data_IF_134371369293
#
_entry.id   IF_134371369293
#
_cell.length_a   1.000
_cell.length_b   1.000
_cell.length_c   1.000
_cell.angle_alpha   90.00
_cell.angle_beta   90.00
_cell.angle_gamma   90.00
#
_symmetry.space_group_name_H-M   'P 1'
#
loop_
_entity.id
_entity.type
_entity.pdbx_description
1 polymer ?
#
# COMPACT_ATOMS: atom_id res chain seq x y z
N UNK A 1 1.95 37.15 -0.68
CA UNK A 1 1.03 35.95 -1.06
C UNK A 1 1.59 35.42 -0.30
N UNK A 2 0.33 34.79 0.55
CA UNK A 2 0.09 33.73 1.53
C UNK A 2 0.22 32.20 0.52
N UNK A 3 1.11 31.23 0.07
CA UNK A 3 0.72 29.74 -0.22
C UNK A 3 0.46 29.12 0.79
N UNK A 4 -0.70 29.17 0.77
CA UNK A 4 -1.32 28.18 1.44
C UNK A 4 -0.78 26.53 0.94
N UNK A 5 0.17 25.90 1.93
CA UNK A 5 0.64 24.74 1.26
C UNK A 5 -0.87 24.05 1.83
N UNK A 6 -1.50 22.54 0.72
CA UNK A 6 -2.27 22.03 0.25
C UNK A 6 -1.61 21.02 2.14
N UNK A 7 -2.25 21.10 3.32
CA UNK A 7 -1.47 20.10 4.64
C UNK A 7 -2.36 18.54 4.31
N UNK A 8 -1.43 17.70 4.20
CA UNK A 8 -0.89 16.46 3.97
C UNK A 8 -1.05 15.78 2.86
N UNK A 9 -0.61 14.86 2.64
CA UNK A 9 0.02 13.84 2.12
C UNK A 9 -0.60 13.56 0.52
N UNK A 10 0.37 13.48 -0.07
CA UNK A 10 0.55 13.90 -1.79
C UNK A 10 -0.18 12.44 -2.54
N UNK A 11 -1.30 11.96 -3.19
CA UNK A 11 -1.57 11.44 -3.65
C UNK A 11 -0.98 10.52 -5.55
N UNK A 12 -0.39 9.70 -5.76
CA UNK A 12 0.23 9.41 -6.98
C UNK A 12 -0.89 8.07 -7.49
N UNK A 13 -1.76 7.97 -8.15
CA UNK A 13 -2.55 7.23 -9.07
C UNK A 13 -1.69 6.60 -10.60
N UNK A 14 -1.13 5.47 -9.58
CA UNK A 14 -0.51 4.35 -11.04
C UNK A 14 -1.87 3.32 -11.70
N UNK A 15 -1.17 3.49 -13.05
CA UNK A 15 -1.82 2.49 -14.08
C UNK A 15 -0.91 2.05 -14.85
N UNK A 16 -0.89 1.13 -14.76
CA UNK A 16 -0.02 -0.03 -15.79
C UNK A 16 -0.48 0.61 -16.82
N UNK A 17 0.21 0.18 -18.17
CA UNK A 17 -0.10 0.29 -19.38
C UNK A 17 -0.58 -1.31 -19.99
N UNK A 18 -0.05 -2.21 -19.62
CA UNK A 18 -0.32 -3.84 -19.64
C UNK A 18 -0.50 -4.81 -18.17
N UNK A 19 -0.39 -6.15 -18.64
CA UNK A 19 -0.32 -6.74 -16.86
C UNK A 19 1.02 -7.25 -17.57
N UNK A 20 1.64 -7.08 -18.18
CA UNK A 20 3.16 -7.47 -18.26
C UNK A 20 4.03 -6.36 -17.30
N UNK A 21 3.53 -5.18 -17.54
CA UNK A 21 4.65 -3.71 -16.81
C UNK A 21 4.14 -4.04 -15.02
N UNK A 22 2.71 -4.36 -15.04
CA UNK A 22 2.13 -4.59 -13.78
C UNK A 22 2.74 -5.80 -12.97
N UNK A 23 2.21 -7.20 -13.74
CA UNK A 23 3.51 -7.78 -12.89
C UNK A 23 4.98 -7.81 -12.43
N UNK A 24 5.59 -7.15 -13.94
CA UNK A 24 7.20 -7.20 -13.48
C UNK A 24 7.07 -6.10 -12.15
N UNK A 25 6.59 -4.92 -12.38
CA UNK A 25 6.43 -4.08 -11.20
C UNK A 25 5.87 -4.68 -9.68
N UNK A 26 5.16 -5.93 -9.67
CA UNK A 26 4.70 -6.72 -8.37
C UNK A 26 5.83 -7.82 -8.01
N UNK A 27 6.54 -8.25 -8.83
CA UNK A 27 7.27 -9.59 -8.84
C UNK A 27 8.70 -8.79 -8.07
N UNK A 28 8.84 -7.35 -8.34
CA UNK A 28 10.56 -6.77 -7.97
C UNK A 28 9.75 -6.39 -6.83
N UNK A 29 8.42 -5.97 -6.60
CA UNK A 29 7.97 -4.85 -5.76
C UNK A 29 8.85 -5.18 -4.11
N UNK A 30 8.51 -6.89 -3.61
CA UNK A 30 9.01 -6.96 -2.38
C UNK A 30 10.76 -6.98 -2.07
N UNK A 31 11.57 -7.07 -2.92
CA UNK A 31 12.80 -7.05 -2.68
C UNK A 31 13.45 -5.44 -2.69
N UNK A 32 12.55 -4.62 -3.64
CA UNK A 32 12.85 -3.68 -3.61
C UNK A 32 12.38 -2.43 -1.67
N UNK A 33 11.20 -3.06 -1.33
CA UNK A 33 11.09 -2.30 0.11
C UNK A 33 11.84 -3.42 1.50
N UNK A 34 12.12 -4.78 1.02
CA UNK A 34 13.21 -5.07 1.93
C UNK A 34 14.59 -4.31 1.99
N UNK A 35 14.65 -3.41 1.07
CA UNK A 35 15.95 -3.22 0.62
C UNK A 35 16.37 -1.42 0.93
N UNK A 36 15.11 -1.14 1.16
CA UNK A 36 14.59 0.33 1.39
C UNK A 36 15.08 1.14 2.14
N UNK A 37 15.77 0.07 2.89
CA UNK A 37 16.28 0.80 4.46
C UNK A 37 15.07 0.97 5.84
N UNK A 38 13.82 0.74 5.33
CA UNK A 38 12.54 0.97 6.11
C UNK A 38 11.73 -0.77 6.20
N UNK A 39 10.74 -0.30 7.55
CA UNK A 39 9.94 -1.17 7.85
C UNK A 39 9.14 -1.46 7.28
N UNK A 40 7.98 -2.33 6.45
CA UNK A 40 7.04 -2.58 6.08
C UNK A 40 6.02 -3.75 6.74
N UNK A 41 5.27 -3.08 6.62
CA UNK A 41 4.05 -4.11 7.01
C UNK A 41 2.73 -4.06 6.05
N UNK A 42 2.00 -5.03 5.83
CA UNK A 42 1.08 -5.32 4.83
C UNK A 42 0.18 -6.33 5.41
N UNK A 43 -1.61 -5.41 4.43
CA UNK A 43 -2.51 -6.29 5.03
C UNK A 43 -3.39 -6.52 3.78
N UNK A 44 -3.68 -7.64 3.40
CA UNK A 44 -4.91 -8.24 1.86
C UNK A 44 -6.35 -9.01 2.71
N UNK A 45 -7.15 -9.08 1.37
CA UNK A 45 -8.09 -9.76 1.64
C UNK A 45 -8.63 -9.56 0.90
N UNK A 46 -9.78 -10.92 0.31
CA UNK A 46 -10.95 -10.81 -0.97
C UNK A 46 -12.37 -10.42 -0.40
N UNK A 47 -12.66 -9.57 -1.35
CA UNK A 47 -14.15 -8.67 -0.91
C UNK A 47 -15.09 -10.25 -1.59
N UNK A 48 -14.52 -10.91 -2.37
CA UNK A 48 -15.57 -12.07 -3.07
C UNK A 48 -14.57 -13.59 -2.34
N UNK A 49 -15.58 -14.67 -2.57
CA UNK A 49 -14.82 -15.96 -1.95
C UNK A 49 -14.25 -16.32 -3.44
N UNK A 50 -12.90 -16.41 -3.18
CA UNK A 50 -11.93 -17.48 -4.12
C UNK A 50 -11.97 -18.12 -5.21
N UNK A 51 -12.35 -17.47 -6.49
CA UNK A 51 -12.18 -18.19 -8.01
C UNK A 51 -11.87 -19.62 -7.88
N UNK A 52 -12.51 -20.92 -8.29
CA UNK A 52 -12.47 -22.14 -7.82
C UNK A 52 -11.17 -22.33 -8.70
N UNK A 53 -10.81 -21.62 -9.95
CA UNK A 53 -9.79 -21.62 -11.31
C UNK A 53 -8.76 -20.85 -10.84
N UNK A 54 -8.68 -19.94 -9.24
CA UNK A 54 -7.44 -19.18 -9.03
C UNK A 54 -5.95 -20.10 -8.74
N UNK A 55 -5.17 -19.54 -9.69
CA UNK A 55 -3.81 -20.35 -9.49
C UNK A 55 -3.03 -20.15 -8.03
N UNK A 56 -3.98 -19.59 -7.52
CA UNK A 56 -3.10 -19.63 -5.87
C UNK A 56 -3.80 -19.83 -5.13
N UNK A 57 -3.94 -21.10 -4.57
CA UNK A 57 -5.25 -21.39 -3.52
C UNK A 57 -4.47 -21.42 -1.84
N UNK A 58 -3.77 -21.38 -1.67
CA UNK A 58 -2.59 -21.64 -0.46
C UNK A 58 -2.79 -20.36 0.47
N UNK A 59 -3.51 -18.58 -0.40
CA UNK A 59 -3.68 -17.49 0.18
C UNK A 59 -4.98 -17.33 1.26
N UNK A 60 -4.56 -16.78 2.99
CA UNK A 60 -5.55 -16.90 3.31
C UNK A 60 -6.89 -15.90 3.06
N UNK A 61 -8.31 -16.09 3.28
CA UNK A 61 -9.10 -15.39 2.81
C UNK A 61 -8.75 -13.41 3.59
N UNK A 62 -8.35 -13.39 4.32
CA UNK A 62 -7.41 -12.19 5.48
C UNK A 62 -6.53 -12.18 5.41
N UNK A 63 -5.50 -11.43 4.90
CA UNK A 63 -4.47 -11.34 5.97
C UNK A 63 -4.65 -9.94 6.98
N UNK A 64 -4.12 -10.18 8.39
CA UNK A 64 -3.94 -9.39 9.40
C UNK A 64 -2.89 -8.91 9.11
N UNK A 65 -2.65 -7.16 9.68
CA UNK A 65 -1.51 -6.45 9.75
C UNK A 65 -0.35 -7.22 9.75
N UNK A 66 0.99 -7.53 9.03
CA UNK A 66 1.76 -8.52 9.08
C UNK A 66 3.17 -7.77 8.51
N UNK A 67 4.04 -8.02 9.19
CA UNK A 67 5.25 -7.35 8.63
C UNK A 67 5.97 -8.39 7.81
N UNK A 68 6.59 -7.43 6.62
CA UNK A 68 7.04 -7.99 5.79
C UNK A 68 8.69 -8.46 5.97
N UNK A 69 8.50 -9.76 5.67
CA UNK A 69 10.47 -10.08 6.18
C UNK A 69 10.61 -11.18 4.80
N UNK A 70 12.09 -11.69 4.60
CA UNK A 70 12.53 -12.23 3.63
C UNK A 70 11.98 -13.39 3.32
N UNK A 71 11.50 -13.96 4.39
CA UNK A 71 10.49 -15.06 4.38
C UNK A 71 8.90 -15.49 4.21
N UNK A 72 8.08 -13.84 3.82
CA UNK A 72 7.03 -14.20 4.03
C UNK A 72 7.05 -13.27 2.23
N UNK A 73 7.56 -12.84 1.61
CA UNK A 73 8.41 -12.08 0.44
C UNK A 73 7.47 -12.33 -0.43
N UNK A 74 7.55 -13.57 -0.54
CA UNK A 74 6.84 -14.33 -1.91
C UNK A 74 5.22 -14.53 -1.89
N UNK A 75 4.58 -14.56 -0.81
CA UNK A 75 3.23 -14.39 -0.21
C UNK A 75 2.74 -13.19 -0.30
N UNK A 76 3.47 -11.77 -0.89
CA UNK A 76 3.28 -10.89 -0.48
C UNK A 76 3.64 -10.29 -2.57
N UNK A 77 4.17 -11.04 -3.38
CA UNK A 77 3.99 -11.04 -4.97
C UNK A 77 2.68 -11.85 -4.98
N UNK A 78 2.42 -13.06 -4.57
CA UNK A 78 1.10 -13.81 -5.22
C UNK A 78 -0.08 -13.04 -4.35
N UNK A 79 -0.11 -12.08 -3.49
CA UNK A 79 -1.15 -11.92 -3.53
C UNK A 79 -1.57 -11.05 -4.65
N UNK A 80 -0.50 -10.22 -5.27
CA UNK A 80 -0.49 -9.42 -6.47
C UNK A 80 -1.15 -9.67 -7.70
N UNK A 81 -0.40 -11.26 -7.43
CA UNK A 81 -0.98 -12.16 -8.96
C UNK A 81 -2.55 -13.13 -8.86
N UNK A 82 -2.78 -12.83 -7.61
CA UNK A 82 -4.25 -13.79 -7.65
C UNK A 82 -5.34 -12.58 -8.03
N UNK A 83 -5.71 -13.36 -9.19
CA UNK A 83 -6.81 -12.64 -9.83
C UNK A 83 -7.59 -13.16 -9.70
N UNK A 84 -9.25 -13.41 -10.66
CA UNK A 84 -10.16 -13.86 -11.06
C UNK A 84 -9.99 -13.80 -12.63
N UNK A 85 -11.08 -14.78 -13.19
CA UNK A 85 -11.32 -14.70 -14.26
C UNK A 85 -12.00 -13.09 -15.00
N UNK A 86 -12.07 -12.40 -14.23
CA UNK A 86 -13.10 -11.36 -14.79
C UNK A 86 -11.94 -10.14 -14.20
N UNK A 87 -10.55 -10.29 -13.71
CA UNK A 87 -9.51 -9.44 -12.81
C UNK A 87 -9.82 -8.89 -12.13
N UNK A 88 -11.01 -9.36 -11.23
CA UNK A 88 -10.99 -8.79 -9.63
C UNK A 88 -9.59 -9.49 -8.99
N UNK A 89 -9.46 -8.71 -7.55
CA UNK A 89 -8.10 -9.26 -7.32
C UNK A 89 -8.95 -9.09 -5.83
N UNK A 90 -7.42 -9.50 -4.61
CA UNK A 90 -6.84 -8.55 -3.53
C UNK A 90 -7.23 -7.18 -3.31
N UNK A 91 -7.79 -6.72 -2.41
CA UNK A 91 -7.48 -5.25 -1.81
C UNK A 91 -6.04 -5.41 -1.06
N UNK A 92 -5.10 -4.69 -1.43
CA UNK A 92 -4.10 -4.80 -0.60
C UNK A 92 -3.21 -3.10 -0.15
N UNK A 93 -2.78 -3.33 0.93
CA UNK A 93 -2.14 -2.07 1.33
C UNK A 93 -1.34 -2.51 2.00
N UNK A 94 -0.04 -1.94 1.86
CA UNK A 94 1.35 -1.84 2.24
C UNK A 94 1.96 -0.44 2.94
N UNK A 95 2.21 -0.43 3.93
CA UNK A 95 2.67 0.71 4.51
C UNK A 95 4.08 0.50 5.35
N UNK A 96 4.48 1.46 4.89
CA UNK A 96 6.26 1.42 4.63
C UNK A 96 6.32 2.72 6.21
N UNK A 97 6.92 2.36 6.82
CA UNK A 97 7.32 3.06 8.50
C UNK A 97 8.66 3.05 8.58
N UNK A 98 9.19 3.75 10.05
CA UNK A 98 10.49 4.11 10.56
C UNK A 98 10.56 2.76 11.31
N UNK A 99 11.85 1.73 11.18
CA UNK A 99 12.22 1.07 11.40
C UNK A 99 12.03 0.23 13.03
N UNK A 100 12.35 1.37 13.79
CA UNK A 100 11.71 1.69 15.39
C UNK A 100 10.68 1.43 15.43
N UNK A 101 9.42 1.83 14.50
CA UNK A 101 8.10 1.70 14.87
C UNK A 101 7.12 0.93 14.31
N UNK A 102 7.47 -0.30 13.69
CA UNK A 102 7.19 -1.68 12.81
C UNK A 102 6.23 -2.20 13.57
N UNK A 103 7.01 -2.63 15.65
CA UNK A 103 6.09 -3.55 16.36
C UNK A 103 5.11 -3.01 16.76
N UNK A 104 5.54 -1.40 17.02
CA UNK A 104 3.88 -0.93 17.72
C UNK A 104 3.13 -0.62 16.77
N UNK A 105 3.39 -0.42 15.48
CA UNK A 105 2.49 -0.07 14.08
C UNK A 105 1.77 -1.52 13.76
N UNK A 106 2.38 -2.83 14.21
CA UNK A 106 1.59 -3.83 14.27
C UNK A 106 -0.47 -4.19 15.43
N UNK A 107 0.02 -3.50 15.69
CA UNK A 107 -1.43 -3.13 17.22
C UNK A 107 -2.23 -1.71 15.62
N UNK A 108 -3.47 -2.25 16.05
CA UNK A 108 -4.18 -1.46 14.46
C UNK A 108 -4.88 -0.64 15.12
N UNK A 109 -4.92 -0.13 16.53
CA UNK A 109 -5.43 1.18 16.97
C UNK A 109 -3.95 1.71 16.67
N UNK A 110 -2.94 2.05 17.27
CA UNK A 110 -1.81 2.25 16.89
C UNK A 110 -1.16 2.58 15.46
N UNK A 111 -1.53 1.50 14.25
CA UNK A 111 -1.76 1.83 13.16
C UNK A 111 -2.89 3.11 12.46
N UNK A 112 -3.79 3.03 13.00
CA UNK A 112 -5.17 3.60 12.57
C UNK A 112 -4.36 5.50 13.03
N UNK A 113 -3.95 5.42 14.31
CA UNK A 113 -3.35 6.49 14.68
C UNK A 113 -2.43 7.42 13.95
N UNK A 114 -1.39 6.49 13.68
CA UNK A 114 -0.08 6.76 12.58
C UNK A 114 -0.65 7.42 11.43
N UNK A 115 -1.68 6.30 10.63
CA UNK A 115 -2.54 6.87 9.48
C UNK A 115 -3.03 8.45 9.21
N UNK A 116 -3.79 8.35 10.48
CA UNK A 116 -4.50 9.82 10.54
C UNK A 116 -3.44 10.61 10.83
N UNK A 117 -2.34 10.50 11.39
CA UNK A 117 -1.13 11.42 11.89
C UNK A 117 -0.36 11.73 10.36
N UNK A 118 -0.39 10.67 9.79
CA UNK A 118 0.20 10.99 8.36
C UNK A 118 -0.22 11.25 7.22
N UNK A 119 -1.93 11.26 7.24
CA UNK A 119 -2.69 11.38 6.02
C UNK A 119 -3.08 13.91 6.22
N UNK A 120 -2.87 13.94 7.88
CA UNK A 120 -3.63 15.05 8.57
C UNK A 120 -2.38 16.27 8.16
N UNK A 121 -0.70 15.62 8.55
CA UNK A 121 0.11 16.20 8.70
C UNK A 121 1.25 15.73 8.70
N UNK A 122 1.00 14.75 7.95
CA UNK A 122 2.40 14.18 7.37
C UNK A 122 3.43 13.85 8.53
N UNK A 123 3.00 13.51 9.49
CA UNK A 123 4.05 12.90 10.32
C UNK A 123 4.48 11.49 10.85
N UNK A 124 5.51 10.97 11.32
CA UNK A 124 6.44 9.83 11.56
C UNK A 124 5.60 9.26 12.36
N UNK A 125 5.12 8.01 12.36
CA UNK A 125 6.00 6.69 11.99
C UNK A 125 6.01 6.54 10.78
N UNK A 126 4.86 6.97 9.80
CA UNK A 126 4.29 6.10 8.91
C UNK A 126 5.11 7.31 7.35
N UNK A 127 5.88 6.63 6.44
CA UNK A 127 6.54 7.38 5.10
C UNK A 127 6.00 7.02 4.38
N UNK A 128 5.36 5.84 3.85
CA UNK A 128 4.51 6.00 2.62
C UNK A 128 3.57 4.68 2.91
N UNK A 129 2.33 5.04 2.05
CA UNK A 129 1.30 3.82 2.01
C UNK A 129 1.65 3.80 0.48
N UNK A 130 1.04 2.07 -0.04
CA UNK A 130 0.22 2.19 -1.21
C UNK A 130 -0.51 0.96 -1.23
N UNK A 131 -1.59 1.74 -1.72
CA UNK A 131 -2.96 1.31 -1.42
C UNK A 131 -4.02 0.52 -3.06
N UNK A 132 -3.71 -0.88 -2.67
CA UNK A 132 -5.02 -1.17 -3.89
C UNK A 132 -6.44 -0.97 -3.56
N UNK A 133 -7.05 -0.32 -4.11
CA UNK A 133 -8.78 -0.69 -3.83
C UNK A 133 -8.97 -1.41 -4.80
N UNK A 134 -10.31 -2.25 -4.28
CA UNK A 134 -10.54 -3.76 -4.63
C UNK A 134 -11.00 -3.84 -6.39
N UNK A 135 -11.55 -2.92 -7.21
CA UNK A 135 -11.67 -2.65 -7.97
C UNK A 135 -11.54 -1.50 -8.69
N UNK A 136 -10.42 -0.99 -8.21
CA UNK A 136 -9.65 -0.20 -8.79
C UNK A 136 -8.55 -0.77 -9.84
N UNK A 137 -8.42 -0.19 -10.88
CA UNK A 137 -6.85 -0.99 -11.63
C UNK A 137 -6.69 0.14 -11.54
N UNK A 138 -6.19 0.90 -10.55
CA UNK A 138 -4.98 1.78 -10.15
C UNK A 138 -4.65 1.81 -8.44
N UNK A 139 -3.34 1.23 -8.74
CA UNK A 139 -2.80 1.63 -7.30
C UNK A 139 -2.35 3.45 -6.64
N UNK A 140 -3.05 3.52 -5.67
CA UNK A 140 -2.43 4.51 -5.12
C UNK A 140 -1.22 4.27 -4.12
N UNK A 141 -0.57 5.52 -4.18
CA UNK A 141 0.92 5.99 -3.75
C UNK A 141 0.84 7.23 -3.08
N UNK A 142 0.59 6.79 -1.48
CA UNK A 142 0.89 8.14 -0.87
C UNK A 142 1.93 8.40 0.08
N UNK A 143 2.89 9.49 -0.10
CA UNK A 143 4.11 10.17 0.10
C UNK A 143 3.79 11.61 1.09
N UNK A 144 4.79 11.90 2.09
CA UNK A 144 4.43 13.42 2.27
C UNK A 144 5.20 14.05 0.68
N UNK A 145 5.00 15.48 1.29
CA UNK A 145 5.41 16.51 0.30
C UNK A 145 6.80 16.38 0.25
N UNK A 146 7.85 15.63 1.37
CA UNK A 146 8.89 15.85 1.33
C UNK A 146 9.70 14.48 2.22
N UNK A 147 9.80 13.94 0.96
CA UNK A 147 9.89 12.38 1.33
C UNK A 147 11.12 12.03 1.60
N UNK A 148 11.53 10.99 2.87
CA UNK A 148 12.66 10.62 3.14
C UNK A 148 13.65 9.71 1.55
N UNK A 149 15.08 10.50 1.87
CA UNK A 149 15.77 9.79 1.07
C UNK A 149 15.30 8.13 0.48
N UNK A 150 14.97 7.31 1.66
CA UNK A 150 14.65 5.84 1.18
C UNK A 150 13.12 5.60 0.23
N UNK A 151 12.35 6.86 0.34
CA UNK A 151 11.44 7.23 -0.40
C UNK A 151 11.59 7.35 -1.57
N UNK A 152 12.14 8.54 -1.72
CA UNK A 152 12.61 9.02 -2.67
C UNK A 152 13.52 8.12 -3.81
N UNK A 153 14.15 7.53 -3.42
CA UNK A 153 14.90 6.36 -4.02
C UNK A 153 13.95 5.46 -4.91
N UNK A 154 13.19 4.67 -3.96
CA UNK A 154 11.94 3.62 -4.05
C UNK A 154 10.79 4.40 -5.78
N UNK A 155 10.91 5.77 -5.17
CA UNK A 155 9.63 6.68 -6.47
C UNK A 155 10.59 6.16 -7.59
N UNK A 156 11.87 6.40 -7.26
CA UNK A 156 12.87 6.86 -8.62
C UNK A 156 13.10 5.18 -8.73
N UNK A 157 13.17 4.30 -8.40
CA UNK A 157 13.46 2.70 -8.62
C UNK A 157 11.93 2.11 -10.14
N UNK A 158 10.76 2.58 -9.26
CA UNK A 158 9.59 2.22 -9.66
C UNK A 158 9.24 3.27 -10.84
N UNK A 159 9.99 4.17 -11.57
CA UNK A 159 10.15 5.16 -12.19
C UNK A 159 8.34 5.74 -11.63
N UNK A 160 7.96 6.29 -10.79
CA UNK A 160 6.88 6.74 -10.36
C UNK A 160 6.26 7.71 -11.11
N UNK A 161 7.36 8.90 -11.48
CA UNK A 161 6.92 10.06 -12.27
C UNK A 161 6.38 9.94 -13.68
N UNK A 162 6.73 8.51 -14.28
CA UNK A 162 6.71 8.24 -15.71
C UNK A 162 5.37 7.88 -15.78
N UNK A 163 5.06 7.45 -14.86
CA UNK A 163 3.69 6.45 -14.41
C UNK A 163 1.95 7.25 -13.67
N UNK A 164 2.52 8.34 -13.16
CA UNK A 164 1.67 9.35 -12.84
C UNK A 164 0.69 10.07 -13.84
N UNK A 165 -0.71 9.64 -13.78
CA UNK A 165 -1.76 10.02 -14.47
C UNK A 165 -1.93 11.52 -13.86
N UNK A 166 -2.44 11.35 -12.51
CA UNK A 166 -2.86 12.24 -11.69
C UNK A 166 -2.55 12.56 -10.56
N UNK A 167 -2.34 13.76 -10.19
CA UNK A 167 -1.49 14.10 -9.13
C UNK A 167 -3.22 14.89 -8.37
N UNK A 168 -3.43 14.68 -7.36
CA UNK A 168 -4.62 14.74 -6.40
C UNK A 168 -4.35 15.07 -5.11
N UNK A 169 -4.71 16.39 -5.08
CA UNK A 169 -4.87 17.04 -3.00
C UNK A 169 -5.61 15.61 -2.02
N UNK A 170 -4.69 15.41 -1.29
CA UNK A 170 -5.80 14.59 -0.21
C UNK A 170 -7.46 14.35 -0.27
N UNK A 171 -7.44 15.65 0.16
CA UNK A 171 -9.05 16.13 0.10
C UNK A 171 -10.39 15.83 -0.91
N UNK A 172 -9.40 15.34 -2.10
CA UNK A 172 -10.14 15.38 -3.11
C UNK A 172 -10.30 13.93 -3.88
N UNK A 173 -9.84 13.28 -2.66
CA UNK A 173 -10.07 11.37 -2.55
C UNK A 173 -10.80 11.01 -2.21
N UNK A 174 -12.16 11.47 -2.51
CA UNK A 174 -13.64 11.01 -2.26
C UNK A 174 -13.70 9.24 -1.55
N UNK A 175 -13.00 8.31 -2.16
CA UNK A 175 -12.77 6.96 -1.92
C UNK A 175 -11.21 6.15 -1.60
N UNK A 176 -10.21 7.18 -1.43
CA UNK A 176 -9.05 6.66 -1.26
C UNK A 176 -8.63 7.60 0.09
N UNK A 177 -9.56 7.64 1.33
CA UNK A 177 -9.17 8.12 2.32
C UNK A 177 -7.56 7.04 3.12
N UNK A 178 -6.89 7.22 3.81
CA UNK A 178 -5.85 6.84 4.21
C UNK A 178 -6.56 6.63 5.96
N UNK A 179 -7.26 7.40 6.45
CA UNK A 179 -7.93 7.48 7.55
C UNK A 179 -9.19 6.74 7.84
N UNK A 180 -9.92 6.28 6.57
CA UNK A 180 -10.68 5.53 6.43
C UNK A 180 -10.38 3.62 5.97
N UNK A 181 -9.13 3.44 5.67
CA UNK A 181 -8.58 2.23 5.19
C UNK A 181 -8.93 1.08 6.47
N UNK A 182 -9.95 0.28 5.92
CA UNK A 182 -10.17 -0.93 7.18
C UNK A 182 -8.76 -1.40 7.34
N UNK A 183 -8.75 -1.34 8.89
CA UNK A 183 -7.85 -2.31 9.19
C UNK A 183 -8.26 -3.79 9.81
N UNK A 184 -7.01 -4.95 9.76
CA UNK A 184 -7.46 -6.35 9.59
C UNK A 184 -6.80 -6.60 10.87
N UNK A 185 -7.67 -7.02 12.04
CA UNK A 185 -6.68 -7.27 13.73
C UNK A 185 -6.33 -8.98 13.29
N UNK A 186 -4.94 -9.18 13.93
CA UNK A 186 -4.72 -10.43 13.96
C UNK A 186 -5.59 -11.93 13.83
N UNK A 187 -7.08 -11.51 14.85
CA UNK A 187 -8.24 -12.32 14.38
C UNK A 187 -8.88 -12.14 13.32
N UNK A 188 -9.05 -11.67 12.61
CA UNK A 188 -9.31 -11.28 11.18
C UNK A 188 -10.32 -10.33 11.13
N UNK A 189 -10.49 -10.14 11.76
CA UNK A 189 -12.06 -8.86 12.49
C UNK A 189 -11.24 -7.48 11.25
N UNK A 190 -11.95 -6.78 10.58
CA UNK A 190 -12.10 -5.66 10.40
C UNK A 190 -12.52 -4.13 11.05
N UNK A 191 -11.85 -3.63 11.44
CA UNK A 191 -11.85 -2.44 12.37
C UNK A 191 -11.69 -1.44 11.36
#
# INVERSE_FOLDING_TARGET
MSFWREHGVISYALTFPDDYHRETFFSQLPEHLLSSGLAWCWQSGRDAPLAPDSPIQYLPEKRPLTRLTRDNKQELSDEFRERDIEGYGRFITIIGCDMEAVETLLDVSQMRQALKAFADTETPPVRMVLNQITDSAAVHIFVPHRPVQAIQNLLWVFEIPTWVRQVRPYRQLWGAKLEEVPLITHEGEIL
#
